data_IF_604388733541
#
_entry.id   IF_604388733541
#
_cell.length_a   1.000
_cell.length_b   1.000
_cell.length_c   1.000
_cell.angle_alpha   90.00
_cell.angle_beta   90.00
_cell.angle_gamma   90.00
#
_symmetry.space_group_name_H-M   'P 1'
#
loop_
_entity.id
_entity.type
_entity.pdbx_description
1 polymer ?
#
# COMPACT_ATOMS: atom_id res chain seq x y z
N UNK A 1 26.79 -4.10 4.39
CA UNK A 1 26.45 -3.92 4.72
C UNK A 1 25.76 -3.77 4.37
N UNK A 2 24.73 -3.63 3.55
CA UNK A 2 24.88 -3.59 3.62
C UNK A 2 23.38 -3.42 3.81
N UNK A 3 22.80 -2.82 4.18
CA UNK A 3 22.09 -2.44 3.99
C UNK A 3 21.40 -2.53 3.34
N UNK A 4 21.05 -2.79 2.45
CA UNK A 4 20.33 -2.67 1.65
C UNK A 4 19.15 -2.41 1.94
N UNK A 5 18.40 -1.78 1.82
CA UNK A 5 17.33 -1.23 1.84
C UNK A 5 16.77 -1.26 1.00
N UNK A 6 17.27 -1.50 -0.14
CA UNK A 6 16.52 -1.62 -1.11
C UNK A 6 15.49 -2.40 -0.82
N UNK A 7 14.37 -1.98 -1.43
CA UNK A 7 12.91 -3.09 -1.52
C UNK A 7 11.60 -2.84 -0.41
N UNK A 8 12.31 -2.72 0.66
CA UNK A 8 11.71 -1.95 2.15
C UNK A 8 10.56 -1.00 1.81
N UNK A 9 9.49 -1.40 0.79
CA UNK A 9 8.73 -0.75 0.68
C UNK A 9 7.06 -0.86 1.30
N UNK A 10 6.54 -0.19 2.09
CA UNK A 10 5.24 -0.22 3.00
C UNK A 10 4.28 0.17 2.32
N UNK A 11 3.22 -0.66 1.65
CA UNK A 11 2.28 -0.13 1.45
C UNK A 11 0.88 -0.10 2.51
N UNK A 12 0.18 1.14 2.72
CA UNK A 12 -1.22 0.50 3.71
C UNK A 12 -2.32 1.03 2.80
N UNK A 13 -3.01 0.41 3.73
CA UNK A 13 -4.73 0.25 2.95
C UNK A 13 -5.53 0.93 4.10
N UNK A 14 -5.62 2.19 3.58
CA UNK A 14 -6.70 2.97 5.09
C UNK A 14 -7.80 3.49 4.37
N UNK A 15 -8.77 3.70 5.19
CA UNK A 15 -10.09 4.15 5.27
C UNK A 15 -9.74 5.76 4.64
N UNK A 16 -10.88 6.02 3.60
CA UNK A 16 -10.42 7.94 3.49
C UNK A 16 -11.91 8.03 3.65
N UNK A 17 -12.05 8.79 2.99
CA UNK A 17 -13.48 9.89 3.14
C UNK A 17 -14.41 9.32 2.26
N UNK A 18 -16.14 9.62 2.40
CA UNK A 18 -16.87 8.78 1.37
C UNK A 18 -16.64 7.37 1.37
N UNK A 19 -16.20 6.70 2.41
CA UNK A 19 -16.01 5.07 2.18
C UNK A 19 -15.18 4.75 1.64
N UNK A 20 -14.46 5.48 0.61
CA UNK A 20 -13.39 5.07 -0.11
C UNK A 20 -11.68 4.64 0.41
N UNK A 21 -11.35 3.83 -0.19
CA UNK A 21 -10.10 3.42 0.55
C UNK A 21 -9.05 3.34 -0.31
N UNK A 22 -7.82 4.14 0.31
CA UNK A 22 -7.06 4.47 -0.42
C UNK A 22 -5.64 3.22 -0.05
N UNK A 23 -4.59 3.40 -1.21
CA UNK A 23 -3.64 2.54 -0.99
C UNK A 23 -2.57 3.77 -1.06
N UNK A 24 -1.20 3.87 -0.15
CA UNK A 24 -0.50 4.88 0.09
C UNK A 24 1.04 3.98 0.57
N UNK A 25 1.84 4.28 -0.43
CA UNK A 25 3.49 4.31 0.54
C UNK A 25 3.63 5.46 1.36
N UNK A 26 4.07 3.87 2.47
CA UNK A 26 4.97 4.87 3.62
C UNK A 26 5.72 5.95 3.25
N UNK A 27 5.88 7.28 3.49
CA UNK A 27 6.89 8.26 3.45
C UNK A 27 6.36 8.89 2.54
N UNK A 28 5.00 8.59 1.67
CA UNK A 28 4.49 9.51 0.34
C UNK A 28 3.11 10.26 1.05
N UNK A 29 2.40 11.35 0.68
CA UNK A 29 1.64 12.02 1.56
C UNK A 29 0.62 11.27 0.43
N UNK A 30 0.66 11.37 -1.12
CA UNK A 30 -0.62 11.18 -1.70
C UNK A 30 -0.90 9.49 -1.97
N UNK A 31 -1.95 9.53 -1.93
CA UNK A 31 -2.51 7.57 -2.17
C UNK A 31 -1.54 7.46 -3.66
N UNK A 32 -1.57 6.11 -3.58
CA UNK A 32 -0.66 5.35 -5.06
C UNK A 32 -2.44 5.20 -5.75
N UNK A 33 -3.76 4.80 -5.21
CA UNK A 33 -4.79 4.79 -5.92
C UNK A 33 -5.70 4.53 -4.72
N UNK A 34 -6.82 5.08 -5.61
CA UNK A 34 -8.21 4.88 -4.50
C UNK A 34 -9.38 3.96 -5.02
N UNK A 35 -10.24 3.40 -4.21
CA UNK A 35 -11.06 2.19 -4.51
C UNK A 35 -12.05 2.65 -3.39
N UNK A 36 -13.29 2.02 -4.41
CA UNK A 36 -14.55 1.89 -3.95
C UNK A 36 -14.65 0.89 -2.46
N UNK A 37 -13.99 -0.02 -2.53
CA UNK A 37 -14.15 -0.93 -1.33
C UNK A 37 -12.95 -1.14 -1.27
N UNK A 38 -12.85 -2.21 -0.08
CA UNK A 38 -11.74 -2.19 1.04
C UNK A 38 -10.99 -3.53 -0.15
N UNK A 39 -11.81 -4.57 -0.58
CA UNK A 39 -11.52 -5.41 -1.32
C UNK A 39 -10.35 -5.04 -2.21
N UNK A 40 -10.61 -4.29 -3.23
CA UNK A 40 -10.13 -3.85 -4.40
C UNK A 40 -8.37 -3.20 -4.06
N UNK A 41 -8.94 -2.47 -2.93
CA UNK A 41 -7.66 -1.45 -2.36
C UNK A 41 -6.65 -2.90 -1.89
N UNK A 42 -7.06 -3.88 -1.10
CA UNK A 42 -6.06 -4.84 -1.12
C UNK A 42 -5.47 -6.00 -2.10
N UNK A 43 -6.62 -6.38 -2.80
CA UNK A 43 -5.88 -6.85 -4.08
C UNK A 43 -4.58 -5.83 -4.85
N UNK A 44 -5.37 -4.53 -4.91
CA UNK A 44 -4.40 -3.90 -5.46
C UNK A 44 -2.82 -3.95 -4.83
N UNK A 45 -2.80 -3.60 -3.57
CA UNK A 45 -1.72 -3.53 -2.31
C UNK A 45 -1.03 -4.96 -2.63
N UNK A 46 -1.64 -6.07 -2.71
CA UNK A 46 -1.14 -7.67 -3.07
C UNK A 46 -0.29 -7.69 -4.38
N UNK A 47 -1.01 -7.05 -5.42
CA UNK A 47 -0.67 -7.39 -6.56
C UNK A 47 0.58 -6.21 -6.51
N UNK A 48 0.97 -5.04 -6.10
CA UNK A 48 1.86 -4.58 -6.34
C UNK A 48 3.05 -5.41 -5.36
N UNK A 49 2.50 -5.31 -4.27
CA UNK A 49 3.81 -6.48 -3.46
C UNK A 49 4.51 -7.52 -4.13
N UNK A 50 3.71 -8.22 -4.54
CA UNK A 50 4.20 -9.42 -5.27
C UNK A 50 5.28 -8.96 -6.53
N UNK A 51 4.89 -7.61 -7.23
CA UNK A 51 6.28 -7.48 -8.17
C UNK A 51 7.22 -6.64 -7.76
N UNK A 52 7.03 -6.54 -6.28
CA UNK A 52 8.51 -5.81 -5.49
C UNK A 52 9.11 -6.77 -4.51
N UNK A 53 9.72 -7.26 -4.39
CA UNK A 53 10.90 -7.76 -3.31
C UNK A 53 10.75 -7.16 -2.28
N UNK A 54 10.18 -7.23 -1.30
CA UNK A 54 10.52 -6.65 -0.12
C UNK A 54 9.59 -5.39 0.75
N UNK A 55 8.20 -5.59 -0.12
CA UNK A 55 6.61 -4.86 -0.47
C UNK A 55 6.26 -5.51 1.01
N UNK A 56 5.84 -4.75 1.41
CA UNK A 56 4.37 -4.79 3.00
C UNK A 56 3.26 -4.17 2.81
N UNK A 57 2.43 -5.35 3.07
CA UNK A 57 0.91 -4.37 2.93
C UNK A 57 0.18 -4.54 4.28
N UNK A 58 0.76 -3.32 5.09
CA UNK A 58 -0.56 -2.93 6.27
C UNK A 58 -1.96 -2.55 6.33
N UNK A 59 -2.95 -3.17 6.77
CA UNK A 59 -4.37 -2.73 7.16
C UNK A 59 -4.40 -1.18 8.16
N UNK A 60 -4.61 -0.27 7.40
CA UNK A 60 -4.50 0.59 8.45
C UNK A 60 -6.31 0.82 8.45
N UNK A 61 -6.15 1.58 9.20
CA UNK A 61 -7.71 1.47 9.63
C UNK A 61 -8.93 2.72 9.80
#
# INVERSE_FOLDING_TARGET
MGFDQKGNVILRVCRAQNNRWDVKEHGLEKPLASFDSESDAITYANDLAKTKEGTRVELGG
#
